data_IF_131652156411
#
_entry.id   IF_131652156411
#
_cell.length_a   1.000
_cell.length_b   1.000
_cell.length_c   1.000
_cell.angle_alpha   90.00
_cell.angle_beta   90.00
_cell.angle_gamma   90.00
#
_symmetry.space_group_name_H-M   'P 1'
#
loop_
_entity.id
_entity.type
_entity.pdbx_description
1 polymer ?
#
# COMPACT_ATOMS: atom_id res chain seq x y z
N UNK A 1 -50.30 -0.46 -19.68
CA UNK A 1 -49.33 -1.30 -19.10
C UNK A 1 -47.95 -0.95 -20.18
N UNK A 2 -46.74 -0.79 -19.67
CA UNK A 2 -45.49 0.02 -20.95
C UNK A 2 -44.94 -1.08 -20.16
N UNK A 3 -44.73 -2.00 -21.40
CA UNK A 3 -43.60 -3.09 -21.21
C UNK A 3 -42.13 -2.47 -21.05
N UNK A 4 -41.46 -2.44 -20.24
CA UNK A 4 -39.94 -1.94 -20.30
C UNK A 4 -39.18 -2.83 -20.78
N UNK A 5 -37.99 -2.81 -21.98
CA UNK A 5 -37.62 -3.41 -22.79
C UNK A 5 -36.28 -3.30 -22.01
N UNK A 6 -36.01 -4.19 -21.02
CA UNK A 6 -34.28 -4.54 -20.49
C UNK A 6 -33.43 -4.47 -21.70
N UNK A 7 -32.79 -3.33 -21.55
CA UNK A 7 -31.42 -3.77 -22.95
C UNK A 7 -30.66 -4.77 -22.31
N UNK A 8 -29.74 -5.29 -23.41
CA UNK A 8 -28.96 -6.75 -22.50
C UNK A 8 -27.78 -5.65 -21.86
N UNK A 9 -27.44 -6.08 -20.26
CA UNK A 9 -26.32 -5.88 -20.09
C UNK A 9 -24.88 -6.23 -20.85
N UNK A 10 -24.37 -5.32 -21.48
CA UNK A 10 -23.05 -5.57 -22.47
C UNK A 10 -22.18 -6.09 -21.53
N UNK A 11 -21.30 -7.19 -21.20
CA UNK A 11 -20.38 -7.80 -20.29
C UNK A 11 -19.33 -6.98 -20.68
N UNK A 12 -18.61 -6.08 -19.89
CA UNK A 12 -17.04 -5.07 -19.98
C UNK A 12 -16.66 -6.47 -20.81
N UNK A 13 -15.77 -5.46 -21.87
CA UNK A 13 -14.35 -6.62 -22.57
C UNK A 13 -13.59 -6.58 -21.68
N UNK A 14 -13.35 -7.81 -21.20
CA UNK A 14 -12.05 -7.74 -20.42
C UNK A 14 -10.78 -7.38 -21.38
N UNK A 15 -10.04 -6.21 -21.09
CA UNK A 15 -8.56 -5.72 -21.76
C UNK A 15 -8.29 -7.02 -21.13
N UNK A 16 -6.93 -7.24 -22.26
CA UNK A 16 -5.73 -8.00 -21.62
C UNK A 16 -5.19 -7.42 -20.64
N UNK A 17 -5.16 -7.85 -19.36
CA UNK A 17 -4.87 -7.06 -17.97
C UNK A 17 -3.40 -7.54 -18.13
N UNK A 18 -2.28 -5.79 -18.50
CA UNK A 18 -0.94 -6.40 -17.69
C UNK A 18 -0.91 -6.20 -16.41
N UNK A 19 0.19 -7.43 -15.90
CA UNK A 19 0.20 -7.36 -14.84
C UNK A 19 0.59 -6.33 -13.81
N UNK A 20 -0.34 -6.42 -12.89
CA UNK A 20 -0.38 -5.03 -11.90
C UNK A 20 0.71 -4.89 -11.53
N UNK A 21 0.84 -3.44 -10.44
CA UNK A 21 2.28 -3.27 -10.24
C UNK A 21 1.98 -3.26 -8.60
N UNK A 22 3.06 -3.87 -7.36
CA UNK A 22 2.60 -4.20 -6.09
C UNK A 22 3.93 -3.44 -5.83
N UNK A 23 3.64 -2.28 -5.21
CA UNK A 23 4.50 -1.16 -4.28
C UNK A 23 4.09 -1.92 -2.64
N UNK A 24 6.05 -2.07 -2.06
CA UNK A 24 5.80 -2.56 -0.67
C UNK A 24 6.77 -1.41 -0.28
N UNK A 25 6.17 -0.44 0.53
CA UNK A 25 6.40 0.40 1.69
C UNK A 25 7.50 -0.17 2.69
N UNK A 26 8.96 0.34 2.85
CA UNK A 26 9.21 -0.13 4.09
C UNK A 26 9.22 1.59 5.11
N UNK A 27 8.58 1.66 6.10
CA UNK A 27 7.72 2.60 6.52
C UNK A 27 9.29 3.34 7.87
N UNK A 28 9.69 1.90 8.09
CA UNK A 28 10.62 3.03 8.79
C UNK A 28 11.38 3.36 8.36
N UNK A 29 12.62 4.25 9.59
CA UNK A 29 13.69 5.01 8.96
C UNK A 29 14.66 4.88 10.19
N UNK A 30 14.48 4.84 11.04
CA UNK A 30 15.41 5.21 12.12
C UNK A 30 16.33 3.57 11.78
N UNK A 31 17.63 4.41 12.59
CA UNK A 31 19.33 3.37 12.45
C UNK A 31 18.98 1.79 12.84
N UNK A 32 19.16 0.99 12.90
CA UNK A 32 18.87 -0.37 13.67
C UNK A 32 17.23 -1.02 13.29
N UNK A 33 16.57 -0.21 12.18
CA UNK A 33 15.31 -0.86 12.10
C UNK A 33 15.05 -2.53 12.13
N UNK A 34 14.58 -3.06 12.23
CA UNK A 34 13.57 -4.32 11.66
C UNK A 34 13.02 -4.42 10.10
N UNK A 35 12.37 -3.16 9.69
CA UNK A 35 11.31 -3.18 8.81
C UNK A 35 12.04 -3.83 7.84
N UNK A 36 13.26 -3.14 6.92
CA UNK A 36 13.57 -3.98 5.68
C UNK A 36 13.86 -5.45 6.17
N UNK A 37 14.18 -6.44 6.95
CA UNK A 37 13.88 -7.82 7.16
C UNK A 37 12.46 -8.06 7.22
N UNK A 38 11.23 -7.57 7.44
CA UNK A 38 10.33 -7.67 7.40
C UNK A 38 9.65 -7.47 5.46
N UNK A 39 10.39 -6.47 5.09
CA UNK A 39 9.90 -6.08 3.98
C UNK A 39 10.57 -7.60 3.14
N UNK A 40 12.01 -7.36 3.19
CA UNK A 40 12.27 -8.81 2.66
C UNK A 40 11.59 -10.13 2.57
N UNK A 41 11.34 -10.46 3.61
CA UNK A 41 10.26 -11.63 3.38
C UNK A 41 9.14 -11.57 2.93
N UNK A 42 8.24 -10.28 3.05
CA UNK A 42 6.94 -10.25 2.17
C UNK A 42 7.33 -9.93 1.08
N UNK A 43 7.97 -9.15 0.38
CA UNK A 43 8.53 -8.78 -1.18
C UNK A 43 8.98 -10.50 -1.34
N UNK A 44 9.56 -11.39 -0.96
CA UNK A 44 9.76 -12.56 -1.40
C UNK A 44 8.08 -13.97 -2.01
N UNK A 45 7.54 -12.97 -0.67
CA UNK A 45 5.86 -13.73 -1.08
C UNK A 45 5.61 -13.37 -2.06
N UNK A 46 5.41 -12.10 -2.38
CA UNK A 46 4.51 -11.48 -3.05
C UNK A 46 5.26 -11.84 -4.34
N UNK A 47 6.70 -12.05 -4.67
CA UNK A 47 7.31 -12.30 -6.22
C UNK A 47 7.05 -14.60 -6.13
N UNK A 48 7.01 -14.86 -5.07
CA UNK A 48 6.57 -16.24 -5.36
C UNK A 48 4.87 -16.61 -5.60
N UNK A 49 4.36 -15.60 -5.10
CA UNK A 49 2.60 -15.57 -5.65
C UNK A 49 2.37 -15.46 -7.09
N UNK A 50 3.07 -14.19 -7.59
CA UNK A 50 3.06 -14.26 -9.53
C UNK A 50 2.27 -13.02 -9.43
N UNK A 51 1.48 -12.93 -8.71
CA UNK A 51 0.12 -11.86 -8.84
C UNK A 51 0.25 -10.37 -9.59
N UNK A 52 1.98 -10.37 -9.27
CA UNK A 52 1.99 -8.66 -9.40
C UNK A 52 3.44 -8.21 -10.19
N UNK A 53 3.41 -7.60 -10.58
CA UNK A 53 5.07 -6.74 -10.61
C UNK A 53 5.77 -6.28 -9.19
N UNK A 54 6.50 -6.24 -8.95
CA UNK A 54 6.35 -5.75 -7.28
C UNK A 54 7.87 -5.24 -7.02
N UNK A 55 7.59 -3.93 -6.92
CA UNK A 55 8.52 -2.75 -5.95
C UNK A 55 9.04 -2.75 -4.72
N UNK A 56 9.89 -3.10 -4.72
CA UNK A 56 10.35 -2.30 -3.09
C UNK A 56 10.82 -0.95 -2.64
N UNK A 57 10.24 -0.62 -1.86
CA UNK A 57 10.84 1.08 -1.87
C UNK A 57 10.55 1.33 -0.50
N UNK A 58 12.09 1.50 0.06
CA UNK A 58 12.49 2.35 1.13
C UNK A 58 12.69 3.28 1.28
N UNK A 59 11.56 3.93 2.58
CA UNK A 59 11.42 5.64 2.88
C UNK A 59 12.67 6.46 3.21
N UNK A 60 13.64 5.13 4.02
CA UNK A 60 14.67 6.32 4.45
C UNK A 60 15.80 6.04 2.85
N UNK A 61 15.54 5.44 2.18
CA UNK A 61 16.47 6.15 0.92
C UNK A 61 15.38 6.83 0.04
N UNK A 62 14.19 7.02 -0.10
CA UNK A 62 13.64 7.91 -0.95
C UNK A 62 13.92 9.56 -0.16
N UNK A 63 14.24 9.33 1.36
CA UNK A 63 14.70 10.34 2.22
C UNK A 63 14.04 11.62 1.68
N UNK A 64 12.75 12.15 1.81
CA UNK A 64 11.99 13.17 1.36
C UNK A 64 12.16 13.93 2.89
N UNK A 65 12.11 15.49 2.73
CA UNK A 65 12.21 16.38 3.49
C UNK A 65 10.97 15.88 4.68
N UNK A 66 10.46 16.94 5.95
CA UNK A 66 9.44 17.23 6.11
C UNK A 66 8.51 17.92 4.75
N UNK A 67 7.30 17.53 5.13
CA UNK A 67 6.40 18.18 4.09
C UNK A 67 6.70 19.40 3.45
N UNK A 68 7.14 20.14 2.41
CA UNK A 68 7.31 21.57 2.06
C UNK A 68 6.92 21.66 0.98
N UNK A 69 6.08 21.08 -0.07
CA UNK A 69 5.33 22.03 -0.81
C UNK A 69 4.25 23.39 -0.78
N UNK A 70 4.64 23.99 -1.47
CA UNK A 70 3.87 25.28 -0.97
C UNK A 70 2.26 25.61 -1.28
N UNK A 71 1.93 24.45 -2.76
CA UNK A 71 0.90 24.32 -2.91
C UNK A 71 0.17 23.15 -2.31
N UNK A 72 -1.49 22.53 -1.75
CA UNK A 72 -1.92 21.98 -1.41
C UNK A 72 -1.74 20.56 -2.68
N UNK A 73 -1.96 19.39 -2.28
CA UNK A 73 -1.43 17.96 -3.04
C UNK A 73 -2.67 18.15 -3.82
N UNK A 74 -3.53 18.44 -3.41
CA UNK A 74 -4.90 18.41 -4.61
C UNK A 74 -4.80 18.74 -5.93
N UNK A 75 -4.19 19.97 -5.81
CA UNK A 75 -3.65 20.41 -7.10
C UNK A 75 -2.57 20.47 -8.23
N UNK A 76 -1.81 19.07 -7.32
CA UNK A 76 -0.74 18.51 -8.02
C UNK A 76 -0.21 19.52 -9.19
N UNK A 77 -0.24 20.67 -8.45
CA UNK A 77 1.30 21.70 -8.80
C UNK A 77 2.28 21.70 -8.05
N UNK A 78 3.21 20.78 -8.10
CA UNK A 78 4.13 20.34 -7.50
C UNK A 78 5.51 21.16 -7.71
N UNK A 79 6.36 21.63 -6.78
CA UNK A 79 7.10 22.82 -6.94
C UNK A 79 8.77 21.97 -7.02
N UNK A 80 8.89 21.05 -5.93
CA UNK A 80 9.93 20.53 -5.50
C UNK A 80 9.88 18.90 -6.77
N UNK A 81 11.42 18.69 -6.81
CA UNK A 81 11.93 17.80 -7.37
C UNK A 81 11.28 16.25 -6.93
N UNK A 82 12.10 16.45 -5.70
CA UNK A 82 11.96 15.29 -4.32
C UNK A 82 10.14 15.26 -4.42
N UNK A 83 9.37 15.99 -4.85
CA UNK A 83 7.84 15.80 -5.03
C UNK A 83 7.56 15.07 -6.20
N UNK A 84 8.01 15.94 -7.39
CA UNK A 84 7.81 15.04 -8.76
C UNK A 84 8.29 14.00 -8.17
N UNK A 85 9.47 13.01 -8.27
CA UNK A 85 10.00 12.16 -8.29
C UNK A 85 9.17 11.18 -7.37
N UNK A 86 8.79 11.15 -6.28
CA UNK A 86 7.91 10.59 -5.59
C UNK A 86 6.50 10.14 -6.12
N UNK A 87 5.79 11.71 -6.75
CA UNK A 87 4.36 11.36 -7.30
C UNK A 87 4.55 10.41 -8.84
N UNK A 88 5.73 10.71 -9.61
CA UNK A 88 6.03 9.40 -10.12
C UNK A 88 5.93 7.77 -10.03
N UNK A 89 6.85 7.82 -8.83
CA UNK A 89 7.04 6.47 -8.31
C UNK A 89 6.03 5.92 -7.91
N UNK A 90 5.02 6.93 -7.34
CA UNK A 90 3.59 5.93 -6.09
C UNK A 90 2.65 5.99 -7.54
N UNK A 91 2.42 6.50 -8.83
CA UNK A 91 1.75 6.48 -9.99
C UNK A 91 1.59 5.36 -10.31
N UNK A 92 2.70 4.91 -10.56
CA UNK A 92 3.34 3.46 -11.27
C UNK A 92 2.17 2.74 -10.27
N UNK A 93 2.18 2.73 -9.67
CA UNK A 93 1.65 1.23 -8.38
C UNK A 93 -0.22 1.31 -8.87
N UNK A 94 -0.08 -0.08 -8.44
CA UNK A 94 -2.08 -0.69 -8.96
C UNK A 94 -2.06 -0.92 -7.55
N UNK A 95 -1.69 -1.33 -6.70
CA UNK A 95 -1.63 -1.77 -5.00
C UNK A 95 -0.32 -1.26 -4.40
N UNK A 96 -0.41 -1.69 -2.86
CA UNK A 96 0.60 -1.35 -1.99
C UNK A 96 0.37 -2.32 -1.02
N UNK A 97 1.12 -2.71 -0.20
CA UNK A 97 1.89 -2.77 1.10
C UNK A 97 2.69 -1.95 1.67
N UNK A 98 2.05 -1.79 2.98
CA UNK A 98 3.11 -0.88 4.06
C UNK A 98 3.59 -1.76 5.11
N UNK A 99 5.07 -1.79 5.44
CA UNK A 99 5.66 -2.53 6.00
C UNK A 99 5.71 -1.33 7.48
N UNK A 100 5.13 -1.38 8.58
CA UNK A 100 4.67 -0.03 9.48
C UNK A 100 5.21 -1.37 10.82
N UNK A 101 6.35 -0.55 11.45
CA UNK A 101 6.18 -0.26 12.71
C UNK A 101 5.31 0.23 13.81
N UNK A 102 5.26 0.00 14.85
CA UNK A 102 4.39 0.63 15.79
C UNK A 102 5.44 1.51 16.93
N UNK A 103 5.11 2.74 16.99
CA UNK A 103 5.92 3.34 17.79
C UNK A 103 4.50 4.19 18.84
N UNK A 104 4.60 4.12 19.83
CA UNK A 104 3.95 4.90 21.21
C UNK A 104 2.39 4.84 20.25
N UNK A 105 2.01 3.80 20.17
CA UNK A 105 0.46 3.47 19.91
C UNK A 105 0.48 3.91 18.46
N UNK A 106 1.21 4.60 17.88
CA UNK A 106 0.31 5.23 16.03
C UNK A 106 1.58 4.56 14.91
N UNK A 107 1.35 4.68 13.75
CA UNK A 107 2.36 5.11 13.29
C UNK A 107 3.60 5.82 13.20
N UNK A 108 4.69 5.67 12.21
CA UNK A 108 5.58 6.25 12.36
C UNK A 108 5.79 7.67 11.23
N UNK A 109 6.36 8.97 11.70
CA UNK A 109 6.13 9.94 11.02
C UNK A 109 6.64 10.10 9.52
N UNK A 110 7.52 9.01 9.44
CA UNK A 110 7.78 9.35 7.72
C UNK A 110 6.81 8.52 7.15
N UNK A 111 5.86 7.48 7.13
CA UNK A 111 4.86 7.16 6.71
C UNK A 111 3.62 8.45 6.42
N UNK A 112 3.72 8.88 7.52
CA UNK A 112 2.42 9.85 7.32
C UNK A 112 3.17 10.85 6.24
N UNK A 113 4.47 11.24 6.44
CA UNK A 113 4.94 12.51 5.52
C UNK A 113 5.21 11.96 4.18
N UNK A 114 5.57 10.67 3.98
CA UNK A 114 5.71 10.34 2.46
C UNK A 114 3.83 10.34 2.23
N UNK A 115 2.96 10.01 2.95
CA UNK A 115 1.61 10.13 2.39
C UNK A 115 1.14 11.41 1.97
N UNK A 116 1.70 12.47 2.84
CA UNK A 116 0.95 13.95 3.15
C UNK A 116 1.43 14.92 1.46
N UNK A 117 2.39 14.16 0.82
CA UNK A 117 2.99 15.06 -0.02
C UNK A 117 2.05 14.88 -1.07
N UNK A 118 1.34 13.55 -0.97
CA UNK A 118 0.75 13.54 -2.35
C UNK A 118 -1.09 13.22 -2.15
N UNK A 119 -2.08 13.18 -3.61
CA UNK A 119 -3.29 12.69 -3.35
C UNK A 119 -3.76 11.73 -4.26
N UNK A 120 -3.77 12.78 -5.51
CA UNK A 120 -4.17 12.06 -6.71
C UNK A 120 -4.24 10.05 -6.71
N UNK A 121 -2.57 10.08 -6.75
CA UNK A 121 -1.67 9.04 -7.03
C UNK A 121 -2.29 8.15 -5.84
N UNK A 122 -2.66 7.93 -4.92
CA UNK A 122 -3.38 7.23 -3.81
C UNK A 122 -4.18 6.49 -4.03
N UNK A 123 -5.47 7.37 -5.02
CA UNK A 123 -6.83 7.39 -5.15
C UNK A 123 -6.91 5.75 -5.89
N UNK A 124 -8.41 4.61 -5.49
CA UNK A 124 -8.73 3.71 -5.64
C UNK A 124 -7.40 2.92 -5.98
N UNK A 125 -6.88 2.70 -5.05
CA UNK A 125 -5.49 1.67 -4.94
C UNK A 125 -5.82 0.59 -3.60
N UNK A 126 -5.69 -0.20 -3.57
CA UNK A 126 -6.01 -1.04 -2.29
C UNK A 126 -4.44 -1.30 -1.52
N UNK A 127 -4.74 -1.03 -0.50
CA UNK A 127 -3.70 -0.87 0.42
C UNK A 127 -4.04 -2.32 1.39
N UNK A 128 -2.61 -2.98 1.57
CA UNK A 128 -2.37 -4.32 2.79
C UNK A 128 -1.70 -3.78 3.89
N UNK A 129 -1.49 -4.39 4.94
CA UNK A 129 -0.44 -3.83 5.76
C UNK A 129 -0.01 -5.11 6.47
N UNK A 130 1.30 -5.17 7.13
CA UNK A 130 2.47 -5.54 7.53
C UNK A 130 2.85 -4.96 8.65
N UNK A 131 2.51 -5.37 9.84
CA UNK A 131 2.77 -4.24 11.30
C UNK A 131 3.10 -5.29 12.02
N UNK A 132 4.29 -4.68 12.54
CA UNK A 132 5.33 -5.15 13.54
C UNK A 132 5.18 -4.24 14.86
N UNK A 133 5.51 -5.02 16.30
CA UNK A 133 6.10 -4.40 17.22
C UNK A 133 6.55 -5.30 18.86
N UNK A 134 6.03 -4.65 19.16
CA UNK A 134 5.76 -6.04 20.84
C UNK A 134 4.39 -6.69 20.95
N UNK A 135 4.11 -6.74 22.03
CA UNK A 135 2.57 -6.95 22.31
C UNK A 135 1.36 -6.91 21.03
N UNK A 136 1.40 -5.50 20.77
CA UNK A 136 0.45 -5.55 20.39
C UNK A 136 0.64 -5.58 18.43
N UNK A 137 1.99 -6.32 18.28
CA UNK A 137 2.17 -6.41 17.25
C UNK A 137 1.97 -5.52 15.70
N UNK A 138 2.08 -3.71 16.33
CA UNK A 138 1.71 -3.30 15.63
C UNK A 138 0.20 -3.00 14.97
N UNK A 139 -1.02 -3.47 15.52
CA UNK A 139 -2.16 -3.13 15.29
C UNK A 139 -2.86 -2.22 15.47
N UNK A 140 -2.34 -1.23 16.62
CA UNK A 140 -2.81 0.17 16.59
C UNK A 140 -2.23 1.19 15.96
N UNK A 141 -1.34 1.29 15.28
CA UNK A 141 -0.37 1.57 14.00
C UNK A 141 -1.54 1.25 12.71
N UNK A 142 -1.49 0.28 12.38
CA UNK A 142 -2.40 -0.15 11.30
C UNK A 142 -3.52 0.40 11.56
N UNK A 143 -4.55 0.51 12.71
CA UNK A 143 -6.12 0.57 12.91
C UNK A 143 -5.74 2.58 12.63
N UNK A 144 -5.07 3.18 13.28
CA UNK A 144 -4.82 4.57 12.90
C UNK A 144 -4.21 4.99 11.47
N UNK A 145 -3.50 4.28 10.88
CA UNK A 145 -3.01 4.23 9.84
C UNK A 145 -4.38 4.05 8.37
N UNK A 146 -5.20 3.28 8.46
CA UNK A 146 -6.48 2.48 8.15
C UNK A 146 -7.42 4.57 7.78
N UNK A 147 -7.61 4.80 8.78
CA UNK A 147 -8.06 6.42 8.90
C UNK A 147 -7.73 6.86 7.58
N UNK A 148 -6.48 7.43 8.15
CA UNK A 148 -5.68 8.41 7.47
C UNK A 148 -5.67 7.88 5.64
N UNK A 149 -5.36 6.77 5.21
CA UNK A 149 -5.32 6.44 3.54
C UNK A 149 -7.03 6.26 3.44
N UNK A 150 -7.80 5.93 4.19
CA UNK A 150 -9.31 6.49 3.63
C UNK A 150 -9.80 7.45 3.09
N UNK A 151 -9.28 8.48 3.85
CA UNK A 151 -9.56 10.21 3.70
C UNK A 151 -8.85 10.09 1.96
N UNK A 152 -7.83 9.53 1.32
CA UNK A 152 -7.21 9.54 0.15
C UNK A 152 -7.97 8.68 -0.70
N UNK A 153 -9.08 8.06 -0.51
CA UNK A 153 -10.05 7.15 -1.46
C UNK A 153 -9.27 6.27 -1.76
N UNK A 154 -7.96 5.70 -0.65
CA UNK A 154 -7.23 4.12 -0.68
C UNK A 154 -8.24 3.07 -0.36
N UNK A 155 -8.33 1.92 -0.53
CA UNK A 155 -8.97 1.03 -0.30
C UNK A 155 -7.99 -0.07 0.91
N UNK A 156 -8.02 -0.17 2.02
CA UNK A 156 -7.14 -0.75 3.23
C UNK A 156 -8.00 -1.96 3.32
N UNK A 157 -7.37 -2.96 3.22
CA UNK A 157 -7.80 -4.34 3.31
C UNK A 157 -8.21 -4.75 4.54
N UNK A 158 -8.72 -6.03 4.66
CA UNK A 158 -9.32 -7.01 6.18
C UNK A 158 -7.99 -7.68 6.48
N UNK A 159 -7.84 -8.14 5.45
CA UNK A 159 -6.76 -9.22 5.62
C UNK A 159 -5.58 -8.44 5.60
N UNK A 160 -4.71 -8.66 6.96
CA UNK A 160 -3.09 -7.66 7.45
C UNK A 160 -2.66 -9.09 7.60
N UNK A 161 -0.71 -8.85 8.09
CA UNK A 161 0.07 -9.29 8.83
C UNK A 161 0.68 -9.07 9.98
N UNK A 162 0.13 -9.48 11.05
CA UNK A 162 0.66 -8.27 12.40
C UNK A 162 1.61 -9.58 12.68
N UNK A 163 2.92 -8.88 13.24
CA UNK A 163 3.97 -9.97 13.85
C UNK A 163 3.80 -9.25 15.55
N UNK A 164 3.33 -10.21 16.72
CA UNK A 164 3.43 -9.55 17.80
C UNK A 164 5.44 -10.06 18.22
N UNK A 165 6.26 -9.51 18.94
CA UNK A 165 7.78 -9.53 19.82
C UNK A 165 8.63 -10.14 18.20
N UNK A 166 8.15 -8.88 17.30
CA UNK A 166 9.19 -9.51 16.20
C UNK A 166 10.47 -9.82 16.32
N UNK A 167 11.27 -9.45 17.15
CA UNK A 167 12.41 -9.62 17.02
C UNK A 167 12.90 -11.30 17.39
N UNK A 168 12.09 -11.80 18.00
CA UNK A 168 11.62 -13.17 18.32
C UNK A 168 12.00 -14.24 17.04
N UNK A 169 11.15 -13.48 15.88
CA UNK A 169 11.60 -14.12 14.67
C UNK A 169 12.42 -13.91 13.36
N UNK A 170 13.98 -12.89 14.51
CA UNK A 170 15.07 -12.88 13.45
C UNK A 170 16.27 -13.63 13.96
N UNK A 171 16.42 -14.51 12.72
CA UNK A 171 17.91 -15.18 12.97
C UNK A 171 19.12 -14.34 12.76
N UNK A 172 20.17 -14.96 13.11
CA UNK A 172 21.30 -14.63 13.45
C UNK A 172 22.05 -13.30 12.53
N UNK A 173 20.94 -13.92 11.02
CA UNK A 173 21.61 -12.77 9.94
C UNK A 173 20.67 -11.54 9.80
N UNK A 174 19.51 -11.71 10.78
CA UNK A 174 18.70 -10.84 10.77
C UNK A 174 17.47 -10.69 9.91
N UNK A 175 17.28 -12.36 9.31
CA UNK A 175 16.09 -12.56 8.17
C UNK A 175 15.41 -13.13 9.22
N UNK A 176 14.27 -12.64 8.59
CA UNK A 176 12.42 -13.19 9.04
C UNK A 176 12.50 -14.52 9.26
N UNK A 177 12.38 -15.17 10.03
CA UNK A 177 11.87 -16.70 9.79
C UNK A 177 10.01 -16.52 10.48
N UNK A 178 9.65 -16.42 9.29
CA UNK A 178 7.86 -16.60 9.42
C UNK A 178 7.36 -17.58 9.90
N UNK A 179 6.53 -17.58 10.78
CA UNK A 179 5.57 -19.07 11.67
C UNK A 179 4.33 -19.33 10.58
N UNK A 180 3.69 -20.32 10.35
CA UNK A 180 2.34 -20.67 9.34
C UNK A 180 1.14 -18.95 9.44
N UNK A 181 1.21 -19.07 10.73
CA UNK A 181 0.21 -17.72 10.67
C UNK A 181 0.73 -16.42 10.13
N UNK A 182 2.07 -16.37 10.18
CA UNK A 182 2.35 -15.21 9.16
C UNK A 182 2.13 -15.36 7.41
N UNK A 183 2.74 -16.44 6.87
CA UNK A 183 2.40 -17.49 5.66
C UNK A 183 0.99 -17.72 5.59
N UNK A 184 0.26 -17.76 6.12
CA UNK A 184 -1.47 -17.85 5.96
C UNK A 184 -2.00 -16.67 5.59
N UNK A 185 -1.63 -15.49 6.39
CA UNK A 185 -2.28 -14.18 6.52
C UNK A 185 -1.24 -13.52 5.01
N UNK A 186 -0.16 -13.46 5.09
CA UNK A 186 0.70 -12.96 4.01
C UNK A 186 0.23 -13.40 2.52
N UNK A 187 -0.24 -14.80 2.05
CA UNK A 187 -1.15 -15.09 1.18
C UNK A 187 -2.59 -14.91 1.33
N UNK A 188 -3.31 -14.95 2.51
CA UNK A 188 -4.85 -14.03 2.14
C UNK A 188 -4.73 -12.69 1.58
N UNK A 189 -3.69 -12.14 1.89
CA UNK A 189 -3.66 -10.75 2.24
C UNK A 189 -2.85 -10.36 0.13
N UNK A 190 -2.48 -11.15 -0.06
CA UNK A 190 -1.55 -11.00 -1.58
C UNK A 190 -3.02 -11.19 -2.35
N UNK A 191 -3.70 -12.58 -2.46
CA UNK A 191 -4.81 -12.76 -2.84
C UNK A 191 -6.22 -11.83 -3.35
N UNK A 192 -6.45 -11.42 -1.91
CA UNK A 192 -6.98 -10.23 -1.72
C UNK A 192 -6.91 -8.55 -2.26
N UNK A 193 -5.21 -8.14 -2.26
CA UNK A 193 -4.88 -7.38 -3.05
C UNK A 193 -4.91 -7.34 -4.84
N UNK A 194 -4.70 -8.95 -5.05
CA UNK A 194 -5.12 -9.26 -6.64
C UNK A 194 -6.41 -8.21 -7.09
N UNK A 195 -7.62 -9.26 -5.97
CA UNK A 195 -8.82 -8.95 -6.60
C UNK A 195 -9.26 -7.53 -6.40
N UNK A 196 -8.83 -7.12 -5.46
CA UNK A 196 -9.44 -5.25 -5.19
C UNK A 196 -8.74 -4.81 -5.80
N UNK A 197 -7.61 -4.68 -6.53
CA UNK A 197 -6.75 -3.98 -6.97
C UNK A 197 -7.57 -4.40 -8.90
N UNK A 198 -8.25 -5.24 -9.28
CA UNK A 198 -8.48 -5.49 -10.02
C UNK A 198 -10.14 -5.03 -10.13
N UNK A 199 -10.67 -5.21 -9.16
CA UNK A 199 -11.88 -4.50 -9.06
C UNK A 199 -11.95 -2.99 -8.83
N UNK A 200 -10.93 -2.19 -8.25
CA UNK A 200 -11.51 -0.40 -8.26
C UNK A 200 -10.42 -0.14 -9.36
N UNK A 201 -9.87 -0.94 -10.85
CA UNK A 201 -9.17 -0.21 -11.95
C UNK A 201 -10.00 0.67 -12.44
N UNK A 202 -11.66 0.16 -12.66
CA UNK A 202 -12.35 1.14 -13.13
C UNK A 202 -12.61 2.30 -13.28
N UNK A 203 -12.30 2.27 -11.51
CA UNK A 203 -12.49 3.88 -10.73
C UNK A 203 -11.13 4.46 -11.37
N UNK A 204 -10.14 4.12 -11.57
CA UNK A 204 -8.94 4.95 -12.36
C UNK A 204 -9.26 5.65 -13.35
N UNK A 205 -9.66 4.38 -14.16
CA UNK A 205 -10.52 5.19 -15.33
C UNK A 205 -10.86 6.58 -15.42
N UNK A 206 -10.64 7.56 -16.45
CA UNK A 206 -11.96 8.92 -16.90
C UNK A 206 -12.73 8.42 -16.57
N UNK A 207 -13.41 8.98 -15.87
CA UNK A 207 -15.48 9.04 -16.07
C UNK A 207 -15.60 9.40 -17.08
N UNK A 208 -15.96 8.16 -18.67
CA UNK A 208 -16.52 8.55 -19.68
C UNK A 208 -18.24 9.24 -19.29
N UNK A 209 -17.96 10.38 -19.38
CA UNK A 209 -19.61 11.37 -19.52
C UNK A 209 -19.59 11.96 -18.32
N UNK A 210 -19.23 12.03 -17.54
CA UNK A 210 -19.02 13.05 -15.95
C UNK A 210 -18.62 14.31 -16.72
N UNK A 211 -18.83 15.12 -17.17
CA UNK A 211 -18.33 16.77 -17.37
C UNK A 211 -18.43 16.88 -16.16
N UNK A 212 -17.70 17.62 -15.08
CA UNK A 212 -17.34 18.27 -14.24
C UNK A 212 -18.49 19.72 -14.47
#
# INVERSE_FOLDING_TARGET
>A
MARYKTAPWASPKVCAMTTPVLQILIASTRPGRVGPSVAAWIHERALAHGGFTVELIDLAEVNLPMFDEPNHPRLREYTHQHTKDWSATISRADAFIFVIPEYNYGFNAAIKNAIDYLNHEWKYKPVGFVSYGGVAAGTRAAQMLKQVVTTLKMHPLFETVSIPFVQQFLDADRRLQPNEIMETSATAMLDELVRTSGALQVLRAPAAGLTA
#
